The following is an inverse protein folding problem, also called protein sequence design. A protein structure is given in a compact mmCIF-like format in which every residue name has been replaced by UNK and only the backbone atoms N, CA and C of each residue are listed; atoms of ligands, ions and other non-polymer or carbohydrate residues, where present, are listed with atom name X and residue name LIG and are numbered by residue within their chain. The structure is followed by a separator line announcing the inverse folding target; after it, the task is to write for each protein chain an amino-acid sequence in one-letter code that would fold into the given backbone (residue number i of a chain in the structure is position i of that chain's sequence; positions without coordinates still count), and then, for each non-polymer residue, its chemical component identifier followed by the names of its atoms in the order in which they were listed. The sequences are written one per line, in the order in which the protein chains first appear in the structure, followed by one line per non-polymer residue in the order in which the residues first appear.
data_IF_706422486378
#
_entry.id   IF_706422486378
#
_cell.length_a   1.000
_cell.length_b   1.000
_cell.length_c   1.000
_cell.angle_alpha   90.00
_cell.angle_beta   90.00
_cell.angle_gamma   90.00
#
_symmetry.space_group_name_H-M   'P 1'
#
loop_
_entity.id
_entity.type
_entity.pdbx_description
1 polymer ?
#
# COMPACT_ATOMS: atom_id res chain seq x y z
N UNK A 1 11.76 -52.31 -6.57
CA UNK A 1 10.24 -51.59 -6.27
C UNK A 1 9.71 -50.27 -6.44
N UNK A 2 9.04 -50.07 -6.94
CA UNK A 2 8.60 -48.64 -7.09
C UNK A 2 7.37 -48.60 -6.30
N UNK A 3 7.40 -47.78 -5.37
CA UNK A 3 5.94 -46.90 -4.62
C UNK A 3 4.38 -47.09 -5.31
N UNK A 4 3.90 -47.73 -4.54
CA UNK A 4 1.95 -47.36 -5.51
C UNK A 4 1.56 -45.70 -5.34
N UNK A 5 0.82 -45.64 -6.65
CA UNK A 5 0.40 -44.05 -7.01
C UNK A 5 -1.11 -44.76 -6.75
N UNK A 6 -1.47 -43.87 -5.43
CA UNK A 6 -2.68 -43.56 -5.22
C UNK A 6 -3.58 -42.71 -6.11
N UNK A 7 -4.15 -42.85 -6.88
CA UNK A 7 -5.33 -42.33 -7.82
C UNK A 7 -6.38 -41.73 -7.12
N UNK A 8 -6.44 -40.22 -6.89
CA UNK A 8 -7.00 -39.60 -6.33
C UNK A 8 -7.67 -38.91 -7.26
N UNK A 9 -9.20 -39.73 -7.47
CA UNK A 9 -10.40 -39.36 -8.36
C UNK A 9 -10.96 -38.15 -7.64
N UNK A 10 -10.02 -36.87 -7.80
CA UNK A 10 -10.72 -35.82 -7.96
C UNK A 10 -11.43 -34.89 -8.52
N UNK A 11 -12.77 -34.78 -9.27
CA UNK A 11 -12.85 -34.00 -9.92
C UNK A 11 -12.52 -32.26 -9.98
N UNK A 12 -11.84 -32.58 -10.22
CA UNK A 12 -11.13 -30.54 -10.61
C UNK A 12 -10.87 -30.18 -11.84
N UNK A 13 -11.60 -30.97 -13.02
CA UNK A 13 -11.67 -30.31 -14.28
C UNK A 13 -11.92 -29.13 -14.76
N UNK A 14 -12.47 -28.38 -13.97
CA UNK A 14 -12.95 -26.90 -14.10
C UNK A 14 -11.56 -26.03 -13.32
N UNK A 15 -10.88 -26.32 -12.56
CA UNK A 15 -9.88 -25.53 -11.83
C UNK A 15 -8.78 -25.50 -12.93
N UNK A 16 -8.56 -26.30 -14.25
CA UNK A 16 -6.98 -26.79 -14.65
C UNK A 16 -6.70 -25.43 -15.64
N UNK A 17 -7.63 -24.08 -16.35
CA UNK A 17 -7.09 -23.45 -17.00
C UNK A 17 -7.14 -22.49 -16.81
N UNK A 18 -6.74 -22.16 -15.63
CA UNK A 18 -6.15 -20.53 -14.55
C UNK A 18 -4.92 -20.79 -13.45
N UNK A 19 -4.88 -21.31 -13.56
CA UNK A 19 -3.13 -21.43 -12.68
C UNK A 19 -1.83 -20.49 -12.93
N UNK A 20 -2.15 -19.59 -13.14
CA UNK A 20 -1.09 -18.73 -13.07
C UNK A 20 0.50 -19.04 -12.41
N UNK A 21 1.26 -19.82 -12.59
CA UNK A 21 1.74 -19.91 -11.53
C UNK A 21 3.23 -18.65 -11.55
N UNK A 22 2.66 -17.79 -10.37
CA UNK A 22 3.33 -16.53 -9.84
C UNK A 22 4.79 -16.96 -9.71
N UNK A 23 6.00 -16.17 -9.69
CA UNK A 23 7.22 -16.36 -9.21
C UNK A 23 7.32 -16.23 -7.52
N UNK A 24 8.67 -16.74 -7.07
CA UNK A 24 8.48 -16.93 -5.86
C UNK A 24 8.91 -15.55 -4.93
N UNK A 25 8.70 -14.58 -5.44
CA UNK A 25 8.68 -13.28 -5.09
C UNK A 25 8.02 -11.99 -5.71
N UNK A 26 6.51 -12.92 -5.87
CA UNK A 26 5.20 -12.63 -5.40
C UNK A 26 4.60 -11.98 -4.49
N UNK A 27 3.66 -11.12 -4.34
CA UNK A 27 2.76 -10.99 -2.88
C UNK A 27 1.81 -12.01 -3.20
N UNK A 28 1.36 -12.41 -2.00
CA UNK A 28 -0.10 -13.39 -2.19
C UNK A 28 -1.39 -12.39 -1.97
N UNK A 29 -2.71 -13.13 -2.51
CA UNK A 29 -3.55 -12.60 -2.19
C UNK A 29 -4.03 -11.35 -1.44
N UNK A 30 -4.05 -12.40 -0.37
CA UNK A 30 -4.59 -11.40 1.17
C UNK A 30 -3.22 -10.40 1.27
N UNK A 31 -2.06 -10.33 0.94
CA UNK A 31 -1.14 -8.97 0.59
C UNK A 31 -1.76 -8.15 0.20
N UNK A 32 -1.59 -8.13 -1.08
CA UNK A 32 -2.44 -7.56 -2.45
C UNK A 32 -3.49 -6.59 -1.53
N UNK A 33 -4.35 -7.68 -1.26
CA UNK A 33 -5.41 -7.03 -0.57
C UNK A 33 -5.00 -5.81 0.06
N UNK A 34 -4.00 -6.46 1.31
CA UNK A 34 -3.94 -5.34 2.06
C UNK A 34 -3.04 -3.79 1.97
N UNK A 35 -2.42 -4.00 0.89
CA UNK A 35 -2.22 -2.92 0.47
C UNK A 35 -3.20 -2.18 -0.25
N UNK A 36 -3.34 -2.49 -1.64
CA UNK A 36 -4.59 -2.37 -2.11
C UNK A 36 -5.67 -1.17 -1.21
N UNK A 37 -6.06 -1.95 -0.54
CA UNK A 37 -7.15 -1.01 0.82
C UNK A 37 -6.25 -0.08 1.41
N UNK A 38 -5.21 0.00 2.04
CA UNK A 38 -4.66 0.65 2.91
C UNK A 38 -4.32 2.09 1.69
N UNK A 39 -4.23 2.20 0.07
CA UNK A 39 -4.13 3.15 -0.40
C UNK A 39 -5.57 3.82 -0.59
N UNK A 40 -6.39 2.59 -1.18
CA UNK A 40 -7.71 4.01 -1.15
C UNK A 40 -7.92 3.94 0.45
N UNK A 41 -7.66 3.40 1.58
CA UNK A 41 -8.54 4.21 2.99
C UNK A 41 -7.58 5.10 3.36
N UNK A 42 -6.05 5.53 2.93
CA UNK A 42 -5.23 6.52 3.07
C UNK A 42 -5.89 7.70 2.20
N UNK A 43 -6.40 7.65 1.37
CA UNK A 43 -6.90 8.67 0.48
C UNK A 43 -8.24 9.23 0.87
N UNK A 44 -9.44 7.85 1.66
CA UNK A 44 -10.46 8.56 2.17
C UNK A 44 -10.00 9.11 3.84
N UNK A 45 -8.91 8.85 4.47
CA UNK A 45 -8.74 9.43 5.33
C UNK A 45 -8.28 11.03 5.13
N UNK A 46 -7.24 11.05 3.76
CA UNK A 46 -7.01 12.71 3.53
C UNK A 46 -8.42 13.32 3.24
N UNK A 47 -9.16 13.23 2.42
CA UNK A 47 -10.58 13.36 1.77
C UNK A 47 -10.93 14.15 3.74
N UNK A 48 -11.23 12.56 4.73
CA UNK A 48 -11.69 12.92 6.04
C UNK A 48 -11.36 14.14 6.69
N UNK A 49 -9.92 14.30 6.44
CA UNK A 49 -8.96 15.16 7.50
C UNK A 49 -9.48 16.63 7.02
N UNK A 50 -9.21 16.66 5.60
CA UNK A 50 -9.72 18.02 4.65
C UNK A 50 -11.22 18.34 4.93
N UNK A 51 -12.08 17.52 4.86
CA UNK A 51 -13.49 17.91 5.34
C UNK A 51 -13.55 18.48 6.97
N UNK A 52 -13.18 17.81 7.62
CA UNK A 52 -12.76 18.12 9.39
C UNK A 52 -12.18 19.54 9.21
N UNK A 53 -11.60 20.05 8.69
CA UNK A 53 -10.76 21.34 8.44
C UNK A 53 -12.07 22.60 8.35
N UNK A 54 -12.99 21.99 7.43
CA UNK A 54 -14.03 23.02 6.54
C UNK A 54 -15.05 23.11 8.08
N UNK A 55 -15.32 21.63 8.02
CA UNK A 55 -16.58 21.50 9.43
C UNK A 55 -15.85 22.51 10.84
N UNK A 56 -14.96 22.27 10.98
CA UNK A 56 -14.13 23.15 12.51
C UNK A 56 -13.94 24.59 12.39
N UNK A 57 -13.89 24.67 11.20
CA UNK A 57 -13.36 26.11 10.89
C UNK A 57 -11.76 26.27 11.05
N UNK A 58 -10.96 25.35 11.27
CA UNK A 58 -9.41 25.05 11.39
C UNK A 58 -8.82 25.16 10.24
N UNK A 59 -8.10 25.82 9.25
CA UNK A 59 -7.52 25.39 7.88
C UNK A 59 -6.28 25.21 8.48
N UNK A 60 -5.44 24.44 9.68
CA UNK A 60 -4.45 23.91 9.88
C UNK A 60 -4.69 22.32 9.35
N UNK A 61 -5.53 22.21 9.38
CA UNK A 61 -6.13 20.56 9.19
C UNK A 61 -5.72 20.56 7.68
N UNK A 62 -6.01 20.90 6.67
CA UNK A 62 -5.87 20.87 5.37
C UNK A 62 -3.95 21.17 5.31
N UNK A 63 -3.29 21.55 6.25
CA UNK A 63 -1.90 21.69 5.94
C UNK A 63 -1.72 19.80 6.15
N UNK A 64 -2.44 19.15 7.32
CA UNK A 64 -2.35 17.79 7.81
C UNK A 64 -2.60 16.71 6.28
N UNK A 65 -3.56 17.11 5.87
CA UNK A 65 -3.86 16.45 4.40
C UNK A 65 -2.26 16.57 3.39
N UNK A 66 -2.50 17.98 2.76
CA UNK A 66 -1.09 17.79 2.21
C UNK A 66 0.34 17.55 2.92
N UNK A 67 0.62 17.18 3.82
CA UNK A 67 1.42 16.74 4.78
C UNK A 67 1.46 14.28 4.69
N UNK A 68 0.20 14.41 4.55
CA UNK A 68 0.20 13.40 4.13
C UNK A 68 0.38 12.39 2.48
N UNK A 69 0.55 13.82 1.81
CA UNK A 69 0.74 13.16 0.55
C UNK A 69 2.00 12.23 -0.21
N UNK A 70 3.20 12.53 0.95
CA UNK A 70 4.50 11.94 0.74
C UNK A 70 4.14 10.38 1.17
N UNK A 71 3.89 10.62 2.29
CA UNK A 71 3.53 9.26 2.85
C UNK A 71 2.53 8.04 1.76
N UNK A 72 1.65 9.03 1.22
CA UNK A 72 0.77 8.10 0.38
C UNK A 72 1.42 7.59 -1.24
N UNK A 73 2.71 8.63 -1.42
CA UNK A 73 3.33 8.11 -2.64
C UNK A 73 4.51 7.09 -2.40
N UNK A 74 4.64 7.33 -1.35
CA UNK A 74 5.78 5.92 -0.49
C UNK A 74 5.04 4.69 -1.02
N UNK A 75 3.70 4.27 -0.80
CA UNK A 75 2.82 3.37 -0.71
C UNK A 75 2.89 2.55 -2.12
N UNK A 76 2.45 3.62 -2.74
CA UNK A 76 2.72 3.95 -4.57
C UNK A 76 4.12 3.14 -4.78
N UNK A 77 4.88 4.03 -4.93
CA UNK A 77 6.09 3.45 -5.01
C UNK A 77 6.03 1.62 -4.82
N UNK A 78 5.80 1.43 -3.36
CA UNK A 78 6.49 0.11 -2.77
C UNK A 78 5.20 -0.70 -3.60
N UNK A 79 4.02 -0.86 -3.99
CA UNK A 79 2.94 -1.12 -4.72
C UNK A 79 3.39 -1.03 -5.75
N UNK A 80 4.23 -0.10 -7.26
CA UNK A 80 4.75 -0.39 -8.48
C UNK A 80 5.35 -1.41 -8.24
N UNK A 81 6.53 -1.27 -7.05
CA UNK A 81 7.49 -2.33 -7.48
C UNK A 81 7.28 -4.03 -7.23
N UNK A 82 6.01 -3.76 -5.73
CA UNK A 82 5.68 -5.30 -6.10
C UNK A 82 4.59 -5.81 -7.01
N UNK A 83 4.23 -4.93 -8.09
CA UNK A 83 3.94 -5.33 -9.41
C UNK A 83 5.01 -5.90 -10.07
N UNK A 84 5.61 -5.87 -10.28
CA UNK A 84 6.58 -5.71 -11.03
C UNK A 84 7.32 -7.14 -10.88
N UNK A 85 7.19 -8.00 -9.37
CA UNK A 85 7.73 -8.99 -8.81
C UNK A 85 9.19 -8.65 -8.38
N UNK A 86 9.64 -7.17 -7.80
CA UNK A 86 10.44 -6.66 -7.01
C UNK A 86 11.79 -6.80 -7.84
N UNK A 87 12.40 -6.50 -9.38
CA UNK A 87 13.07 -6.86 -9.84
C UNK A 87 14.38 -5.63 -9.71
N UNK A 88 15.42 -6.28 -9.75
CA UNK A 88 16.93 -5.47 -9.56
C UNK A 88 17.00 -4.04 -9.75
N UNK A 89 16.28 -4.10 -11.50
CA UNK A 89 16.68 -2.61 -12.45
C UNK A 89 15.57 -1.98 -11.37
N UNK A 90 14.74 -2.26 -10.65
CA UNK A 90 13.62 -0.93 -10.50
C UNK A 90 13.83 -1.06 -9.09
N UNK A 91 15.23 -1.66 -8.36
CA UNK A 91 15.63 -0.80 -6.59
C UNK A 91 15.21 1.09 -6.35
N UNK A 92 15.26 1.33 -7.64
CA UNK A 92 15.16 2.87 -7.13
C UNK A 92 14.13 3.08 -6.65
N UNK A 93 12.90 2.77 -6.63
CA UNK A 93 11.69 2.35 -6.48
C UNK A 93 11.35 2.33 -5.00
N UNK A 94 12.40 1.49 -3.74
CA UNK A 94 12.39 1.44 -2.97
C UNK A 94 12.91 1.82 -2.22
N UNK A 95 14.54 2.45 -2.55
CA UNK A 95 14.32 4.00 -2.19
C UNK A 95 13.82 5.25 -1.87
N UNK A 96 12.84 5.25 -3.10
CA UNK A 96 11.69 6.26 -3.22
C UNK A 96 11.40 6.07 -2.08
N UNK A 97 10.60 4.66 -1.95
CA UNK A 97 9.64 4.77 -1.00
C UNK A 97 9.96 4.80 0.28
N UNK A 98 11.00 4.22 0.62
CA UNK A 98 11.67 4.87 1.64
C UNK A 98 12.07 6.50 2.17
N UNK A 99 12.51 6.87 0.89
CA UNK A 99 12.47 8.63 1.25
C UNK A 99 11.54 9.23 1.27
N UNK A 100 10.35 8.75 0.70
CA UNK A 100 8.94 9.38 0.52
C UNK A 100 8.43 8.79 2.17
N UNK A 101 8.24 7.74 2.66
CA UNK A 101 8.29 7.70 4.09
C UNK A 101 8.54 8.04 5.26
N UNK A 102 10.05 8.80 5.40
CA UNK A 102 10.48 9.34 5.97
C UNK A 102 10.29 10.95 5.75
N UNK A 103 10.40 11.54 4.45
CA UNK A 103 9.26 12.56 4.33
C UNK A 103 8.11 12.92 4.89
N UNK A 104 7.36 11.56 4.63
CA UNK A 104 5.68 11.73 5.28
C UNK A 104 5.73 11.82 6.48
N UNK A 105 6.61 11.47 6.92
CA UNK A 105 6.48 11.40 8.84
C UNK A 105 6.90 12.50 9.69
N UNK A 106 7.99 12.95 8.86
CA UNK A 106 8.18 14.59 8.91
C UNK A 106 6.92 15.72 8.80
N UNK A 107 6.74 15.18 7.61
CA UNK A 107 5.58 16.13 7.22
C UNK A 107 4.40 16.33 8.28
N UNK A 108 3.63 15.04 8.03
CA UNK A 108 2.87 14.62 9.51
C UNK A 108 3.38 15.05 11.00
N UNK A 109 4.27 14.97 10.91
CA UNK A 109 4.69 15.40 12.62
C UNK A 109 4.57 16.48 12.48
N UNK A 110 5.16 17.43 11.58
CA UNK A 110 5.01 18.94 11.55
C UNK A 110 3.55 19.64 11.33
N UNK A 111 2.76 19.02 10.81
CA UNK A 111 1.29 19.65 10.81
C UNK A 111 0.76 19.04 11.42
N UNK A 112 0.89 17.92 12.43
CA UNK A 112 0.56 17.72 13.79
C UNK A 112 0.83 18.61 14.97
N UNK A 113 2.03 19.41 14.35
CA UNK A 113 2.39 19.81 15.72
C UNK A 113 2.06 21.36 15.09
N UNK A 114 1.19 21.98 14.34
CA UNK A 114 1.20 22.82 13.71
C UNK A 114 -0.48 23.35 14.45
N UNK A 115 -0.81 21.92 14.03
CA UNK A 115 -2.83 21.62 15.14
C UNK A 115 -2.35 21.83 16.59
N UNK A 116 -1.51 21.19 16.96
CA UNK A 116 -1.20 21.20 18.67
C UNK A 116 -0.80 22.66 19.28
N UNK A 117 -0.12 23.59 18.55
CA UNK A 117 -0.10 24.94 18.99
C UNK A 117 -0.92 25.91 18.90
N UNK A 118 -2.29 25.53 18.12
CA UNK A 118 -3.73 26.32 17.99
C UNK A 118 -4.69 25.44 19.03
N UNK A 119 -4.53 24.14 19.23
CA UNK A 119 -5.56 24.15 20.42
C UNK A 119 -5.73 24.62 21.66
#
# INVERSE_FOLDING_TARGET
AAPPVLAASGSGAAAAGWAHAEPLNALSLPTWMVHVSSLIEWLAAMGLVWRYAEVSGNPRWKGLTWGMLPFHASGLCACTYHLFYNPASLQVLLALQAGLTVVGDLTCWYAAYRIYQFA
#
